data_IF_982315936862
#
_entry.id   IF_982315936862
#
_cell.length_a   1.000
_cell.length_b   1.000
_cell.length_c   1.000
_cell.angle_alpha   90.00
_cell.angle_beta   90.00
_cell.angle_gamma   90.00
#
_symmetry.space_group_name_H-M   'P 1'
#
loop_
_entity.id
_entity.type
_entity.pdbx_description
1 polymer ?
#
# COMPACT_ATOMS: atom_id res chain seq x y z
N UNK A 1 23.59 -7.43 -4.93
CA UNK A 1 22.69 -6.43 -3.93
C UNK A 1 21.57 -7.31 -3.33
N UNK A 2 20.99 -7.11 -2.05
CA UNK A 2 19.68 -6.94 -1.30
C UNK A 2 18.84 -6.02 -1.75
N UNK A 3 17.66 -6.34 -1.72
CA UNK A 3 16.77 -5.69 -2.36
C UNK A 3 15.95 -4.91 -1.08
N UNK A 4 15.12 -4.02 -1.23
CA UNK A 4 14.81 -3.35 0.32
C UNK A 4 13.33 -3.34 -0.69
N UNK A 5 12.11 -3.84 0.73
CA UNK A 5 10.51 -3.76 0.30
C UNK A 5 10.10 -2.44 0.89
N UNK A 6 9.54 -1.41 0.26
CA UNK A 6 9.33 -0.27 0.62
C UNK A 6 7.50 -0.59 0.94
N UNK A 7 7.32 -0.39 2.12
CA UNK A 7 6.32 -0.56 2.69
C UNK A 7 5.39 0.53 3.39
N UNK A 8 3.96 0.71 2.91
CA UNK A 8 3.07 1.58 2.73
C UNK A 8 1.80 1.32 3.83
N UNK A 9 1.93 2.18 4.89
CA UNK A 9 0.84 2.46 5.58
C UNK A 9 -0.78 2.89 4.36
N UNK A 10 -1.49 2.49 4.08
CA UNK A 10 -2.31 3.34 3.55
C UNK A 10 -3.32 3.64 4.50
N UNK A 11 -3.81 3.27 5.71
CA UNK A 11 -4.53 3.81 6.82
C UNK A 11 -3.40 5.25 7.95
N UNK A 12 -2.13 5.34 7.09
CA UNK A 12 -1.39 6.36 7.87
C UNK A 12 -2.44 7.59 8.11
N UNK A 13 -2.31 8.52 8.98
CA UNK A 13 -2.97 9.75 8.69
C UNK A 13 -2.33 10.62 8.15
N UNK A 14 -1.09 10.51 7.50
CA UNK A 14 -0.77 11.28 5.91
C UNK A 14 -1.16 10.72 5.28
N UNK A 15 -1.45 9.40 4.67
CA UNK A 15 -2.30 9.26 3.67
C UNK A 15 -3.54 9.10 3.53
N UNK A 16 -4.20 9.28 5.00
CA UNK A 16 -5.03 9.73 5.03
C UNK A 16 -5.93 10.84 4.35
N UNK A 17 -4.92 11.90 5.06
CA UNK A 17 -5.46 13.35 4.85
C UNK A 17 -4.82 13.75 3.70
N UNK A 18 -4.03 13.24 2.60
CA UNK A 18 -3.98 13.54 1.23
C UNK A 18 -4.87 12.70 0.73
N UNK A 19 -5.04 11.91 0.94
CA UNK A 19 -6.92 11.47 0.15
C UNK A 19 -7.60 12.47 0.42
N UNK A 20 -8.39 12.25 1.65
CA UNK A 20 -9.71 13.15 1.97
C UNK A 20 -9.33 14.40 0.90
N UNK A 21 -8.26 15.05 1.19
CA UNK A 21 -7.67 16.78 0.61
C UNK A 21 -8.40 16.19 -0.81
N UNK A 22 -7.40 15.56 -1.71
CA UNK A 22 -7.79 14.92 -2.76
C UNK A 22 -9.08 14.57 -3.23
N UNK A 23 -10.15 13.84 -2.57
CA UNK A 23 -11.44 13.68 -2.71
C UNK A 23 -12.01 15.22 -2.63
N UNK A 24 -12.00 15.70 -1.16
CA UNK A 24 -13.03 16.97 -1.38
C UNK A 24 -12.43 18.29 -2.51
N UNK A 25 -11.57 17.69 -2.55
CA UNK A 25 -11.38 19.03 -4.32
C UNK A 25 -11.66 18.55 -5.15
N UNK A 26 -12.38 17.11 -5.72
CA UNK A 26 -12.87 16.78 -6.85
C UNK A 26 -14.56 17.11 -6.41
N UNK A 27 -14.80 16.53 -5.07
CA UNK A 27 -16.30 17.24 -4.93
C UNK A 27 -16.33 18.57 -5.27
N UNK A 28 -15.62 19.66 -5.02
CA UNK A 28 -15.57 21.15 -5.12
C UNK A 28 -15.51 21.40 -6.43
N UNK A 29 -14.51 20.63 -7.13
CA UNK A 29 -14.41 20.99 -8.65
C UNK A 29 -16.14 20.61 -8.99
N UNK A 30 -16.36 19.11 -9.23
CA UNK A 30 -17.94 18.63 -9.34
C UNK A 30 -18.63 19.48 -9.08
N UNK A 31 -19.09 20.58 -8.08
CA UNK A 31 -20.03 21.75 -7.13
C UNK A 31 -19.79 22.97 -8.34
N UNK A 32 -18.76 23.23 -8.49
CA UNK A 32 -18.48 24.33 -9.18
C UNK A 32 -18.89 24.07 -10.62
N UNK A 33 -18.77 23.13 -11.15
CA UNK A 33 -19.18 22.86 -12.76
C UNK A 33 -20.89 22.61 -12.42
N UNK A 34 -21.23 21.84 -11.40
CA UNK A 34 -22.75 21.26 -11.59
C UNK A 34 -23.77 23.27 -11.83
N UNK A 35 -22.86 23.88 -10.61
CA UNK A 35 -23.77 25.50 -10.03
C UNK A 35 -23.35 26.30 -11.17
N UNK A 36 -22.54 25.65 -12.15
CA UNK A 36 -21.70 27.37 -13.39
C UNK A 36 -21.44 28.39 -12.11
N UNK A 37 -20.55 27.75 -11.39
CA UNK A 37 -19.63 28.13 -10.76
C UNK A 37 -18.27 28.86 -11.52
N UNK A 38 -17.46 29.57 -10.55
CA UNK A 38 -16.47 30.06 -11.95
C UNK A 38 -15.89 29.24 -12.51
N UNK A 39 -15.71 28.73 -13.25
CA UNK A 39 -15.05 27.65 -14.28
C UNK A 39 -13.21 27.45 -14.08
N UNK A 40 -13.04 28.33 -13.88
CA UNK A 40 -11.28 28.73 -13.45
C UNK A 40 -10.87 27.99 -12.10
N UNK A 41 -11.78 28.02 -10.95
CA UNK A 41 -11.17 27.45 -9.52
C UNK A 41 -11.94 26.18 -9.68
N UNK A 42 -13.06 24.93 -10.46
CA UNK A 42 -12.88 24.09 -10.87
C UNK A 42 -11.97 23.19 -11.31
N UNK A 43 -11.44 23.94 -12.69
CA UNK A 43 -9.97 23.32 -12.90
C UNK A 43 -9.29 23.37 -12.15
N UNK A 44 -8.39 24.40 -11.18
CA UNK A 44 -7.65 24.53 -11.02
C UNK A 44 -7.55 23.15 -9.59
N UNK A 45 -9.12 22.93 -8.54
CA UNK A 45 -8.58 22.56 -7.83
C UNK A 45 -9.43 20.89 -8.35
N UNK A 46 -9.79 20.47 -9.36
CA UNK A 46 -9.55 19.25 -10.29
C UNK A 46 -7.46 18.72 -10.62
N UNK A 47 -7.53 20.21 -10.92
CA UNK A 47 -5.89 19.91 -11.41
C UNK A 47 -5.23 19.66 -10.13
N UNK A 48 -5.09 20.14 -9.00
CA UNK A 48 -4.62 19.89 -7.75
C UNK A 48 -4.72 18.52 -7.27
N UNK A 49 -6.26 17.96 -6.88
CA UNK A 49 -6.76 16.41 -6.84
C UNK A 49 -5.81 15.62 -7.39
N UNK A 50 -6.25 15.77 -8.63
CA UNK A 50 -5.51 15.09 -10.16
C UNK A 50 -3.59 14.79 -9.43
N UNK A 51 -3.05 15.63 -9.40
CA UNK A 51 -1.75 15.72 -8.58
C UNK A 51 -1.25 15.14 -7.29
N UNK A 52 -1.96 15.15 -6.55
CA UNK A 52 -1.97 14.68 -5.01
C UNK A 52 -2.28 13.19 -5.65
N UNK A 53 -3.63 12.61 -6.06
CA UNK A 53 -3.47 11.34 -6.46
C UNK A 53 -2.32 10.59 -7.03
N UNK A 54 -2.11 11.68 -7.91
CA UNK A 54 -0.24 11.14 -8.45
C UNK A 54 0.59 10.93 -7.44
N UNK A 55 0.94 12.23 -6.95
CA UNK A 55 1.88 11.81 -5.63
C UNK A 55 1.73 10.97 -4.88
N UNK A 56 0.40 10.11 -4.39
CA UNK A 56 0.07 8.70 -4.13
C UNK A 56 0.36 8.10 -4.41
N UNK A 57 0.43 7.93 -5.65
CA UNK A 57 0.47 6.70 -6.90
C UNK A 57 2.00 6.36 -7.15
N UNK A 58 2.87 7.42 -7.14
CA UNK A 58 4.02 6.66 -7.95
C UNK A 58 5.07 6.38 -7.44
N UNK A 59 5.37 6.27 -5.93
CA UNK A 59 5.48 4.93 -5.80
C UNK A 59 5.38 3.40 -5.97
N UNK A 60 4.30 3.28 -6.35
CA UNK A 60 3.56 1.93 -6.29
C UNK A 60 4.04 1.66 -7.61
N UNK A 61 3.90 2.50 -9.00
CA UNK A 61 4.21 2.12 -10.28
C UNK A 61 5.80 2.25 -10.62
N UNK A 62 6.51 3.19 -9.46
CA UNK A 62 8.44 2.87 -9.98
C UNK A 62 8.54 1.87 -9.27
N UNK A 63 8.20 1.55 -7.82
CA UNK A 63 8.89 0.36 -7.33
C UNK A 63 8.83 -1.08 -7.10
N UNK A 64 9.43 -2.41 -7.62
CA UNK A 64 9.51 -3.56 -7.97
C UNK A 64 9.31 -4.24 -7.19
N UNK A 65 9.20 -3.90 -5.62
CA UNK A 65 9.04 -4.42 -4.41
C UNK A 65 9.04 -3.60 -3.38
N UNK A 66 7.26 -3.66 -3.42
CA UNK A 66 6.40 -2.68 -2.60
C UNK A 66 5.69 -3.44 -1.86
N UNK A 67 5.30 -3.34 -0.78
CA UNK A 67 4.02 -3.73 0.13
C UNK A 67 3.45 -2.82 0.84
N UNK A 68 1.87 -2.57 0.32
CA UNK A 68 0.76 -1.59 0.93
C UNK A 68 -0.01 -2.51 1.42
N UNK A 69 -0.32 -2.45 2.73
CA UNK A 69 -1.41 -3.00 3.48
C UNK A 69 -2.57 -1.76 4.21
N UNK A 70 -3.82 -2.13 4.11
CA UNK A 70 -4.67 -1.27 5.33
C UNK A 70 -4.96 -2.07 6.36
N UNK A 71 -6.02 -2.24 6.89
CA UNK A 71 -7.08 -2.11 8.48
C UNK A 71 -6.81 -4.01 8.11
N UNK A 72 -7.27 -4.26 7.21
CA UNK A 72 -8.16 -5.51 7.35
C UNK A 72 -7.51 -6.23 5.73
N UNK A 73 -6.29 -5.75 5.28
CA UNK A 73 -5.73 -6.72 3.68
C UNK A 73 -4.62 -5.98 3.63
N UNK A 74 -3.54 -7.09 2.90
CA UNK A 74 -2.48 -6.01 2.60
C UNK A 74 -2.25 -6.82 1.11
N UNK A 75 -1.67 -5.97 0.21
CA UNK A 75 -1.05 -6.33 -1.49
C UNK A 75 0.46 -6.24 -1.24
N UNK A 76 0.94 -7.49 -1.97
CA UNK A 76 2.48 -7.41 -2.07
C UNK A 76 2.93 -7.53 -3.73
N UNK A 77 3.51 -6.79 -4.07
CA UNK A 77 3.80 -6.57 -5.38
C UNK A 77 5.58 -6.86 -5.25
N UNK A 78 6.12 -7.81 -5.55
CA UNK A 78 7.11 -8.39 -5.79
C UNK A 78 7.96 -9.27 -6.73
N UNK A 79 9.55 -8.33 -6.94
CA UNK A 79 10.03 -8.81 -8.24
C UNK A 79 10.10 -10.49 -8.28
N UNK A 80 9.39 -10.88 -9.67
CA UNK A 80 9.21 -12.88 -9.93
C UNK A 80 8.11 -13.13 -9.31
N UNK A 81 7.16 -12.34 -8.50
CA UNK A 81 6.00 -12.89 -7.86
C UNK A 81 5.19 -12.29 -8.64
N UNK A 82 4.13 -12.89 -9.21
CA UNK A 82 2.53 -12.25 -9.26
C UNK A 82 1.93 -11.25 -8.26
N UNK A 83 1.91 -10.12 -8.59
CA UNK A 83 1.23 -9.14 -7.48
C UNK A 83 0.01 -10.08 -6.44
N UNK A 84 -0.19 -10.20 -5.33
CA UNK A 84 -1.08 -10.85 -4.90
C UNK A 84 -1.72 -9.90 -3.62
N UNK A 85 -2.27 -10.59 -3.43
CA UNK A 85 -3.60 -9.74 -2.44
C UNK A 85 -4.07 -10.72 -1.50
N UNK A 86 -4.37 -10.46 -0.44
CA UNK A 86 -4.81 -11.59 1.09
C UNK A 86 -5.92 -10.64 2.15
N UNK A 87 -6.71 -11.14 2.67
CA UNK A 87 -6.84 -10.30 4.07
C UNK A 87 -5.97 -10.80 5.35
N UNK A 88 -5.73 -10.40 6.49
CA UNK A 88 -4.89 -10.77 7.42
C UNK A 88 -5.93 -11.94 7.84
N UNK A 89 -7.64 -12.08 7.76
CA UNK A 89 -8.20 -13.09 8.44
C UNK A 89 -7.60 -14.49 7.86
N UNK A 90 -6.89 -14.36 6.64
CA UNK A 90 -6.70 -15.61 5.78
C UNK A 90 -5.25 -15.86 5.89
N UNK A 91 -4.77 -15.41 7.21
CA UNK A 91 -3.42 -15.74 6.94
C UNK A 91 -2.66 -16.36 8.30
N UNK A 92 -2.83 -17.90 7.88
CA UNK A 92 -2.33 -19.32 8.81
C UNK A 92 -0.90 -18.95 9.61
N UNK A 93 0.03 -18.63 9.20
CA UNK A 93 1.27 -18.64 9.41
C UNK A 93 2.11 -17.29 8.82
N UNK A 94 3.42 -16.85 9.80
CA UNK A 94 4.02 -15.53 9.70
C UNK A 94 5.56 -16.29 10.62
N UNK A 95 6.77 -16.77 10.07
CA UNK A 95 7.44 -17.42 10.42
C UNK A 95 8.75 -16.23 9.86
N UNK A 96 9.68 -15.95 10.73
CA UNK A 96 11.07 -15.37 10.15
C UNK A 96 11.89 -16.12 11.06
N UNK A 97 12.84 -17.15 9.83
CA UNK A 97 13.32 -17.67 9.71
C UNK A 97 15.22 -17.41 9.56
N UNK A 98 16.36 -18.49 9.71
CA UNK A 98 17.52 -18.36 9.40
C UNK A 98 17.32 -17.50 8.19
N UNK A 99 16.88 -18.62 7.15
CA UNK A 99 16.55 -18.35 5.75
C UNK A 99 15.81 -17.21 5.03
N UNK A 100 14.80 -16.74 5.89
CA UNK A 100 14.07 -15.93 5.08
C UNK A 100 12.74 -15.71 5.69
N UNK A 101 11.92 -14.70 5.23
CA UNK A 101 10.00 -14.85 5.85
C UNK A 101 9.66 -16.01 5.20
N UNK A 102 8.62 -16.74 5.84
CA UNK A 102 7.88 -17.41 5.22
C UNK A 102 6.55 -16.74 5.69
N UNK A 103 5.62 -16.99 4.54
CA UNK A 103 4.04 -16.39 4.86
C UNK A 103 3.05 -17.52 4.38
N UNK A 104 2.06 -17.85 5.24
CA UNK A 104 1.15 -19.10 4.66
C UNK A 104 -0.12 -17.90 4.79
N UNK A 105 -1.20 -18.40 3.71
CA UNK A 105 -2.13 -17.81 3.40
C UNK A 105 -2.88 -18.61 2.75
N UNK A 106 -4.29 -19.13 4.01
CA UNK A 106 -5.17 -19.95 3.25
C UNK A 106 -5.95 -19.87 1.29
N UNK A 107 -5.76 -20.49 1.18
CA UNK A 107 -5.28 -20.90 -0.52
C UNK A 107 -4.77 -20.36 -1.27
N UNK A 108 -3.56 -20.33 -1.30
CA UNK A 108 -2.42 -19.71 -1.77
C UNK A 108 -0.96 -20.38 -1.58
N UNK A 109 -0.57 -20.63 -2.29
CA UNK A 109 1.06 -20.91 -2.30
C UNK A 109 1.71 -20.05 -1.24
N UNK A 110 2.50 -21.23 -0.15
CA UNK A 110 3.55 -20.40 0.35
C UNK A 110 4.42 -19.31 -0.02
N UNK A 111 4.40 -18.06 0.81
CA UNK A 111 5.26 -17.43 0.28
C UNK A 111 6.67 -17.13 1.00
N UNK A 112 8.20 -17.36 0.13
CA UNK A 112 8.63 -17.51 1.01
C UNK A 112 10.02 -16.61 0.64
N UNK A 113 10.16 -15.74 1.18
CA UNK A 113 11.19 -14.36 0.88
C UNK A 113 12.46 -14.57 1.49
N UNK A 114 13.67 -14.86 0.80
CA UNK A 114 14.78 -15.19 1.20
C UNK A 114 15.82 -14.09 1.61
N UNK A 115 16.53 -14.39 2.90
CA UNK A 115 17.86 -13.01 3.29
C UNK A 115 18.67 -12.66 2.01
N UNK A 116 19.00 -13.64 0.90
CA UNK A 116 19.43 -13.77 -0.28
C UNK A 116 19.23 -12.70 -0.95
N UNK A 117 17.87 -12.00 -0.65
CA UNK A 117 17.21 -11.44 -1.84
C UNK A 117 17.05 -10.02 -1.47
N UNK A 118 16.34 -10.22 0.01
CA UNK A 118 16.13 -8.77 0.67
C UNK A 118 16.85 -8.61 1.80
N UNK A 119 16.59 -7.10 2.06
CA UNK A 119 17.29 -6.74 3.42
C UNK A 119 16.53 -7.44 4.93
N UNK A 120 17.33 -7.28 5.12
CA UNK A 120 16.54 -7.86 6.93
C UNK A 120 15.99 -7.48 7.68
N UNK A 121 16.18 -5.73 7.56
CA UNK A 121 15.10 -4.90 7.74
C UNK A 121 13.76 -4.67 7.09
N UNK A 122 13.42 -5.20 6.23
CA UNK A 122 12.90 -4.82 5.27
C UNK A 122 11.27 -6.29 5.60
N UNK A 123 12.54 -7.15 5.70
CA UNK A 123 11.92 -8.51 6.41
C UNK A 123 11.82 -8.49 7.86
N UNK A 124 12.36 -8.15 8.70
CA UNK A 124 11.39 -8.02 10.09
C UNK A 124 10.63 -6.69 9.88
N UNK A 125 10.63 -5.77 9.30
CA UNK A 125 9.37 -4.68 9.13
C UNK A 125 8.27 -5.37 8.96
N UNK A 126 8.06 -6.17 7.57
CA UNK A 126 6.74 -6.69 6.86
C UNK A 126 6.33 -8.17 8.28
N UNK A 127 7.59 -8.91 8.53
CA UNK A 127 7.20 -9.81 9.72
C UNK A 127 6.05 -9.28 11.17
N UNK A 128 6.83 -7.96 10.99
CA UNK A 128 6.31 -7.24 12.83
C UNK A 128 4.98 -6.86 12.09
N UNK A 129 4.27 -5.93 11.17
CA UNK A 129 3.41 -5.90 10.18
C UNK A 129 2.34 -6.63 10.45
N UNK A 130 2.81 -8.10 10.26
CA UNK A 130 1.73 -9.45 9.67
C UNK A 130 1.09 -10.11 10.54
N UNK A 131 2.40 -10.12 11.77
CA UNK A 131 1.93 -10.36 13.14
C UNK A 131 1.03 -9.66 13.75
N UNK A 132 1.16 -8.25 14.16
CA UNK A 132 0.33 -7.44 14.69
C UNK A 132 -0.66 -7.13 13.92
N UNK A 133 -0.96 -7.51 12.62
CA UNK A 133 -2.23 -6.89 12.06
C UNK A 133 -3.40 -8.54 12.05
N UNK A 134 -2.60 -9.80 12.69
CA UNK A 134 -3.37 -10.88 12.71
C UNK A 134 -3.49 -10.94 14.27
N UNK A 135 -3.20 -10.63 15.47
CA UNK A 135 -3.16 -10.77 16.53
C UNK A 135 -4.06 -9.51 17.14
N UNK A 136 -4.75 -8.51 16.65
CA UNK A 136 -5.42 -7.56 16.73
C UNK A 136 -6.60 -7.83 16.15
N UNK A 137 -7.02 -9.15 15.57
CA UNK A 137 -8.47 -9.49 15.50
C UNK A 137 -8.83 -10.65 16.61
#
# INVERSE_FOLDING_TARGET
MKREIKIRNLNSKKYLRITYTAAALFVLAFLCWFLDGPIVYAYIAAGVAITLFAYLSMDSFTTSNAVSYGSKSVTMKLLGHKTIGFLFTDLREVRLQELGLLIRVDGMEDLKLSRKRYTDQSLEELHTILQEKTTLQ
#
